data_IF_054602137995
#
_entry.id   IF_054602137995
#
_cell.length_a   1.000
_cell.length_b   1.000
_cell.length_c   1.000
_cell.angle_alpha   90.00
_cell.angle_beta   90.00
_cell.angle_gamma   90.00
#
_symmetry.space_group_name_H-M   'P 1'
#
loop_
_entity.id
_entity.type
_entity.pdbx_description
1 polymer ?
#
# COMPACT_ATOMS: atom_id res chain seq x y z
N UNK A 1 10.07 2.25 -5.53
CA UNK A 1 9.76 1.13 -5.25
C UNK A 1 9.71 -0.12 -6.75
N UNK A 2 8.35 0.02 -7.19
CA UNK A 2 7.97 -0.92 -8.37
C UNK A 2 9.25 -0.55 -9.44
N UNK A 3 9.69 0.29 -10.22
CA UNK A 3 11.23 0.09 -11.18
C UNK A 3 12.17 -0.32 -10.35
N UNK A 4 12.82 0.17 -9.45
CA UNK A 4 13.54 -0.48 -8.88
C UNK A 4 13.59 -2.12 -8.03
N UNK A 5 13.02 -1.72 -7.23
CA UNK A 5 12.52 -4.07 -6.56
C UNK A 5 12.21 -4.60 -6.94
N UNK A 6 10.74 -4.09 -7.76
CA UNK A 6 9.90 -5.36 -9.05
C UNK A 6 10.86 -5.62 -9.83
N UNK A 7 10.97 -4.28 -10.71
CA UNK A 7 11.32 -4.79 -12.44
C UNK A 7 12.77 -4.61 -12.51
N UNK A 8 13.55 -4.31 -11.24
CA UNK A 8 14.92 -4.16 -11.38
C UNK A 8 15.31 -5.92 -10.83
N UNK A 9 15.19 -6.52 -10.22
CA UNK A 9 15.36 -7.14 -9.70
C UNK A 9 14.93 -8.63 -10.75
N UNK A 10 13.59 -8.33 -11.09
CA UNK A 10 13.17 -9.29 -11.93
C UNK A 10 14.74 -8.94 -13.28
N UNK A 11 14.40 -7.99 -13.86
CA UNK A 11 15.75 -7.66 -15.10
C UNK A 11 17.04 -8.30 -14.88
N UNK A 12 17.44 -7.56 -13.44
CA UNK A 12 18.95 -7.92 -13.44
C UNK A 12 18.71 -9.75 -12.79
N UNK A 13 18.29 -10.32 -12.09
CA UNK A 13 17.97 -11.54 -11.72
C UNK A 13 18.16 -12.36 -12.95
N UNK A 14 17.59 -12.17 -13.91
CA UNK A 14 17.14 -12.71 -15.36
C UNK A 14 18.56 -12.48 -16.19
N UNK A 15 19.21 -11.46 -15.81
CA UNK A 15 20.30 -11.07 -16.63
C UNK A 15 22.08 -12.08 -16.15
N UNK A 16 21.35 -12.07 -14.88
CA UNK A 16 22.54 -12.94 -14.14
C UNK A 16 21.92 -14.57 -14.74
N UNK A 17 21.34 -15.07 -14.54
CA UNK A 17 20.84 -16.30 -14.26
C UNK A 17 21.11 -17.07 -15.52
N UNK A 18 20.96 -16.60 -16.73
CA UNK A 18 20.79 -16.61 -17.86
C UNK A 18 21.91 -16.19 -18.64
N UNK A 19 23.18 -15.40 -17.88
CA UNK A 19 23.85 -15.16 -18.37
C UNK A 19 24.62 -15.93 -19.89
N UNK A 20 24.69 -16.94 -19.46
CA UNK A 20 25.53 -17.90 -20.17
C UNK A 20 24.41 -18.55 -21.45
N UNK A 21 23.45 -18.13 -21.49
CA UNK A 21 22.48 -18.32 -22.03
C UNK A 21 22.35 -17.15 -23.05
N UNK A 22 22.25 -16.20 -22.85
CA UNK A 22 22.52 -14.50 -23.57
C UNK A 22 23.74 -14.35 -24.35
N UNK A 23 24.96 -14.96 -23.41
CA UNK A 23 26.37 -14.93 -24.14
C UNK A 23 26.31 -15.86 -25.89
N UNK A 24 25.63 -16.67 -25.66
CA UNK A 24 25.65 -18.03 -26.60
C UNK A 24 24.45 -18.02 -27.93
N UNK A 25 23.15 -17.91 -27.32
CA UNK A 25 21.89 -17.45 -28.39
C UNK A 25 21.62 -16.65 -28.61
N UNK A 26 20.43 -16.78 -29.54
CA UNK A 26 20.05 -15.31 -30.72
C UNK A 26 19.25 -14.35 -29.76
N UNK A 27 19.57 -13.24 -30.28
CA UNK A 27 18.38 -11.96 -29.30
C UNK A 27 16.79 -12.57 -29.47
N UNK A 28 16.51 -13.24 -30.64
CA UNK A 28 14.98 -14.05 -30.36
C UNK A 28 14.23 -14.30 -29.55
N UNK A 29 15.19 -15.30 -28.91
CA UNK A 29 14.75 -15.91 -27.84
C UNK A 29 14.34 -14.90 -26.26
N UNK A 30 14.90 -13.95 -26.39
CA UNK A 30 15.12 -13.09 -25.23
C UNK A 30 13.74 -12.56 -24.51
N UNK A 31 12.93 -12.23 -24.99
CA UNK A 31 11.99 -11.82 -24.55
C UNK A 31 11.00 -13.57 -24.18
N UNK A 32 11.16 -14.78 -24.60
CA UNK A 32 10.50 -15.95 -24.52
C UNK A 32 11.13 -16.52 -23.27
N UNK A 33 12.55 -16.01 -22.89
CA UNK A 33 12.80 -16.61 -21.90
C UNK A 33 12.82 -15.48 -20.53
N UNK A 34 11.99 -14.43 -20.99
CA UNK A 34 11.96 -13.42 -19.71
C UNK A 34 10.92 -14.31 -19.04
N UNK A 35 9.56 -14.30 -19.90
CA UNK A 35 8.54 -15.48 -19.52
C UNK A 35 8.51 -16.56 -18.69
N UNK A 36 9.76 -17.03 -18.97
CA UNK A 36 9.96 -18.42 -17.72
C UNK A 36 10.56 -18.21 -16.84
N UNK A 37 11.50 -17.35 -16.49
CA UNK A 37 11.94 -16.77 -15.33
C UNK A 37 11.42 -16.00 -14.37
N UNK A 38 10.09 -15.24 -14.45
CA UNK A 38 9.10 -14.76 -13.50
C UNK A 38 8.95 -15.71 -12.69
N UNK A 39 8.32 -17.06 -12.70
CA UNK A 39 7.95 -18.34 -11.65
C UNK A 39 9.07 -18.49 -10.88
N UNK A 40 10.44 -18.72 -11.84
CA UNK A 40 12.13 -18.92 -10.98
C UNK A 40 12.09 -17.99 -10.04
N UNK A 41 11.66 -16.62 -10.00
CA UNK A 41 11.58 -15.56 -8.66
C UNK A 41 10.99 -15.70 -7.62
N UNK A 42 10.13 -16.33 -7.84
CA UNK A 42 8.86 -16.56 -6.56
C UNK A 42 9.56 -16.64 -4.84
N UNK A 43 10.79 -17.77 -5.24
CA UNK A 43 11.46 -17.91 -4.21
C UNK A 43 12.11 -16.47 -2.89
N UNK A 44 12.74 -16.04 -4.24
CA UNK A 44 13.48 -14.09 -3.87
C UNK A 44 12.50 -13.99 -3.24
N UNK A 45 11.30 -13.75 -3.80
CA UNK A 45 9.88 -12.46 -3.17
C UNK A 45 9.50 -13.36 -1.61
N UNK A 46 9.83 -14.62 -2.11
CA UNK A 46 8.77 -15.34 -0.69
C UNK A 46 9.91 -15.15 0.59
N UNK A 47 11.07 -14.98 0.40
CA UNK A 47 12.55 -14.67 1.27
C UNK A 47 11.90 -12.88 1.63
N UNK A 48 12.37 -12.38 0.31
CA UNK A 48 12.13 -11.08 0.82
C UNK A 48 10.93 -10.37 1.54
N UNK A 49 9.81 -11.29 1.49
CA UNK A 49 8.44 -11.23 2.47
C UNK A 49 8.71 -11.63 3.47
N UNK A 50 9.31 -12.60 4.23
CA UNK A 50 9.47 -13.07 5.15
C UNK A 50 10.88 -11.89 5.95
N UNK A 51 12.00 -11.73 5.49
CA UNK A 51 12.85 -10.83 6.24
C UNK A 51 12.38 -9.18 6.12
N UNK A 52 12.03 -8.55 4.84
CA UNK A 52 11.74 -7.48 4.76
C UNK A 52 10.26 -6.92 5.46
N UNK A 53 8.99 -7.99 5.57
CA UNK A 53 7.71 -7.76 5.56
C UNK A 53 7.63 -8.47 7.05
N UNK A 54 8.09 -9.55 7.43
CA UNK A 54 7.43 -10.09 8.69
C UNK A 54 8.52 -9.78 9.61
N UNK A 55 9.55 -9.50 9.57
CA UNK A 55 10.62 -8.69 10.82
C UNK A 55 10.19 -7.36 10.35
N UNK A 56 9.93 -6.47 9.85
CA UNK A 56 9.84 -5.27 9.75
C UNK A 56 8.66 -4.75 10.75
N UNK A 57 7.69 -5.74 10.35
CA UNK A 57 6.20 -5.35 11.13
C UNK A 57 6.45 -6.02 12.55
N UNK A 58 7.51 -7.47 12.85
CA UNK A 58 7.71 -7.29 14.43
C UNK A 58 8.30 -6.18 14.74
N UNK A 59 8.84 -5.72 14.02
CA UNK A 59 10.41 -4.33 14.93
C UNK A 59 9.00 -3.33 15.00
N UNK A 60 8.09 -3.08 14.08
CA UNK A 60 7.16 -2.09 14.23
C UNK A 60 6.66 -1.92 15.85
N UNK A 61 6.17 -3.18 15.99
CA UNK A 61 5.81 -3.61 17.60
C UNK A 61 6.40 -2.97 18.51
N UNK A 62 7.89 -3.35 18.42
CA UNK A 62 8.97 -3.14 19.40
C UNK A 62 9.36 -1.64 19.73
N UNK A 63 9.23 -0.37 18.50
CA UNK A 63 9.08 0.80 18.06
C UNK A 63 10.61 1.12 18.60
N UNK A 64 11.46 0.80 17.86
CA UNK A 64 12.78 0.81 17.85
C UNK A 64 13.31 2.17 17.98
N UNK A 65 12.94 2.49 16.99
CA UNK A 65 13.65 4.06 16.90
C UNK A 65 13.26 5.49 17.82
N UNK A 66 11.80 5.22 18.26
CA UNK A 66 11.01 6.35 19.48
C UNK A 66 11.62 5.64 20.63
N UNK A 67 11.72 4.30 21.13
CA UNK A 67 12.45 3.37 22.14
C UNK A 67 13.92 4.59 22.79
N UNK A 68 14.63 4.24 21.64
CA UNK A 68 15.82 4.45 21.96
C UNK A 68 16.21 6.14 21.71
N UNK A 69 15.66 6.80 20.98
CA UNK A 69 15.43 7.99 21.38
C UNK A 69 15.00 8.32 22.40
N UNK A 70 13.74 7.87 23.20
CA UNK A 70 13.40 8.15 24.41
C UNK A 70 14.68 7.96 25.08
N UNK A 71 15.41 6.89 25.52
CA UNK A 71 15.93 6.82 26.43
C UNK A 71 17.27 7.74 26.46
N UNK A 72 18.07 7.91 24.95
CA UNK A 72 19.04 9.04 25.18
C UNK A 72 18.41 10.01 25.44
N UNK A 73 17.38 10.95 24.97
CA UNK A 73 16.71 12.05 25.43
C UNK A 73 16.74 12.16 26.83
N UNK A 74 16.47 11.01 27.57
CA UNK A 74 16.09 10.87 29.06
C UNK A 74 17.59 10.99 29.93
N UNK A 75 18.70 10.58 29.06
CA UNK A 75 19.47 10.41 29.97
C UNK A 75 20.80 11.72 29.83
N UNK A 76 19.88 12.71 28.67
CA UNK A 76 20.96 13.94 28.33
C UNK A 76 20.40 14.99 28.44
N UNK A 77 18.75 15.24 28.34
CA UNK A 77 17.85 16.65 28.28
C UNK A 77 17.04 16.59 28.89
N UNK A 78 16.50 15.83 29.48
CA UNK A 78 15.11 15.55 30.56
C UNK A 78 16.07 16.26 32.12
N UNK A 79 15.49 17.39 32.32
CA UNK A 79 15.61 18.14 33.92
C UNK A 79 13.88 18.49 34.39
N UNK A 80 13.39 18.66 33.53
CA UNK A 80 11.58 18.89 33.93
C UNK A 80 10.49 17.60 33.35
N UNK A 81 9.39 17.47 34.18
CA UNK A 81 8.53 17.30 33.93
C UNK A 81 7.80 17.24 32.62
N UNK A 82 7.97 18.59 32.25
CA UNK A 82 7.48 19.20 31.18
C UNK A 82 8.62 19.12 29.63
N UNK A 83 9.66 18.11 29.92
CA UNK A 83 10.46 17.40 28.97
C UNK A 83 10.38 16.18 28.72
N UNK A 84 10.01 15.65 30.08
CA UNK A 84 9.38 14.21 29.41
C UNK A 84 8.66 13.95 28.64
N UNK A 85 7.39 14.99 29.23
CA UNK A 85 6.15 14.78 27.99
C UNK A 85 6.50 14.99 26.63
N UNK A 86 7.43 15.95 26.48
CA UNK A 86 8.12 16.35 24.89
C UNK A 86 9.07 15.37 24.80
N UNK A 87 9.39 14.35 24.88
CA UNK A 87 10.73 13.07 25.13
C UNK A 87 9.39 12.09 24.72
N UNK A 88 8.17 12.24 25.41
CA UNK A 88 7.31 10.80 25.41
C UNK A 88 6.26 11.22 23.40
N UNK A 89 6.54 12.26 23.06
CA UNK A 89 5.68 12.04 21.26
C UNK A 89 5.94 10.83 21.01
N UNK A 90 5.48 9.97 20.59
CA UNK A 90 5.14 8.84 19.72
C UNK A 90 5.17 9.72 18.31
N UNK A 91 4.44 10.50 17.74
CA UNK A 91 4.84 10.36 16.12
C UNK A 91 3.37 10.01 15.76
N UNK A 92 3.19 10.21 14.20
CA UNK A 92 2.01 10.15 13.70
C UNK A 92 2.82 8.94 12.48
N UNK A 93 2.07 7.59 12.21
CA UNK A 93 2.44 7.25 11.23
C UNK A 93 2.64 7.58 9.68
N UNK A 94 4.14 7.15 9.79
CA UNK A 94 5.09 7.84 8.27
C UNK A 94 3.97 6.87 7.03
N UNK A 95 3.10 7.60 6.78
CA UNK A 95 2.46 7.19 5.28
C UNK A 95 3.04 7.51 4.50
N UNK A 96 4.30 8.59 3.93
CA UNK A 96 5.18 8.10 3.26
C UNK A 96 5.71 6.63 2.97
N UNK A 97 6.06 5.93 3.66
CA UNK A 97 7.15 5.03 3.84
C UNK A 97 6.17 3.91 4.02
N UNK A 98 5.14 3.65 4.73
CA UNK A 98 4.55 2.36 5.29
C UNK A 98 3.53 2.30 3.45
N UNK A 99 2.75 3.11 2.74
CA UNK A 99 2.14 3.07 2.00
C UNK A 99 2.75 2.48 0.96
N UNK A 100 3.73 3.16 -0.22
CA UNK A 100 4.01 2.11 -1.05
C UNK A 100 4.89 0.78 -0.73
N UNK A 101 5.41 0.49 0.68
CA UNK A 101 5.57 -0.95 1.06
C UNK A 101 4.39 -1.63 0.95
N UNK A 102 3.20 -1.54 1.73
CA UNK A 102 2.36 -2.29 1.29
C UNK A 102 1.92 -2.52 0.05
N UNK A 103 1.91 -1.61 -1.00
CA UNK A 103 1.68 -1.51 -2.11
C UNK A 103 2.20 -2.27 -2.94
N UNK A 104 3.94 -2.70 -2.67
CA UNK A 104 4.45 -3.49 -3.03
C UNK A 104 3.90 -4.78 -2.91
N UNK A 105 4.31 -5.25 -1.73
CA UNK A 105 3.35 -6.66 -1.44
C UNK A 105 1.61 -7.10 -2.47
N UNK A 106 1.14 -5.92 -2.21
CA UNK A 106 -0.10 -6.41 -2.84
C UNK A 106 -0.10 -6.24 -4.22
N UNK A 107 1.10 -5.34 -4.75
CA UNK A 107 1.32 -6.06 -6.65
C UNK A 107 2.02 -7.61 -6.55
N UNK A 108 3.32 -7.72 -5.82
CA UNK A 108 3.67 -9.30 -5.70
C UNK A 108 2.31 -10.35 -5.10
N UNK A 109 1.39 -9.87 -4.57
CA UNK A 109 0.44 -11.21 -4.19
C UNK A 109 -0.76 -11.09 -5.51
N UNK A 110 -0.82 -9.84 -6.16
CA UNK A 110 -1.24 -10.06 -7.40
C UNK A 110 -0.59 -10.82 -8.94
N UNK A 111 0.62 -9.56 -9.09
CA UNK A 111 1.27 -11.11 -10.18
C UNK A 111 1.02 -12.43 -9.93
N UNK A 112 1.54 -12.34 -8.87
CA UNK A 112 2.04 -14.24 -8.07
C UNK A 112 0.89 -15.10 -7.78
N UNK A 113 -0.46 -14.30 -7.47
CA UNK A 113 -1.47 -15.36 -7.45
C UNK A 113 -1.15 -16.08 -8.64
N UNK A 114 -1.51 -15.42 -9.77
CA UNK A 114 -1.67 -16.86 -10.97
C UNK A 114 -0.65 -17.49 -11.42
N UNK A 115 0.61 -17.12 -10.94
CA UNK A 115 1.99 -17.71 -11.39
C UNK A 115 2.18 -19.01 -9.94
N UNK A 116 2.33 -18.46 -9.03
CA UNK A 116 2.67 -19.34 -7.71
C UNK A 116 1.86 -19.40 -6.88
N UNK A 117 0.98 -19.91 -6.58
CA UNK A 117 0.07 -19.83 -5.39
C UNK A 117 0.69 -20.25 -4.32
N UNK A 118 1.51 -21.16 -3.56
CA UNK A 118 2.84 -20.43 -2.91
C UNK A 118 3.15 -19.79 -1.87
N UNK A 119 3.35 -18.55 -3.10
CA UNK A 119 3.73 -17.05 -2.29
C UNK A 119 2.72 -16.70 -1.52
N UNK A 120 1.29 -16.60 -2.16
CA UNK A 120 0.14 -16.33 -1.53
C UNK A 120 -0.09 -16.13 -0.15
N UNK A 121 -0.09 -17.68 0.72
CA UNK A 121 -0.19 -17.48 2.00
C UNK A 121 1.02 -16.86 2.96
N UNK A 122 2.12 -16.54 2.21
CA UNK A 122 2.91 -15.76 3.21
C UNK A 122 3.10 -14.37 3.23
N UNK A 123 2.25 -14.04 2.03
CA UNK A 123 1.51 -12.46 1.74
C UNK A 123 0.32 -12.26 2.87
N UNK A 124 -0.69 -13.36 2.94
CA UNK A 124 -1.77 -13.03 3.58
C UNK A 124 -1.31 -12.69 5.34
N UNK A 125 -0.57 -13.90 5.75
CA UNK A 125 0.09 -14.07 7.06
C UNK A 125 1.15 -12.63 7.31
N UNK A 126 1.45 -11.93 5.80
CA UNK A 126 1.87 -10.88 6.59
C UNK A 126 0.75 -9.58 6.35
N UNK A 127 -0.30 -9.84 5.71
CA UNK A 127 -1.30 -8.51 6.11
C UNK A 127 -2.09 -8.61 6.61
N UNK A 128 -2.49 -10.31 7.54
CA UNK A 128 -2.92 -10.74 9.12
C UNK A 128 -1.92 -9.94 10.08
N UNK A 129 -0.83 -10.26 10.15
CA UNK A 129 -0.08 -9.44 11.62
C UNK A 129 0.01 -8.20 11.04
N UNK A 130 0.26 -7.93 10.10
CA UNK A 130 0.48 -6.04 9.89
C UNK A 130 -0.85 -5.08 10.48
N UNK A 131 -2.09 -5.91 9.86
CA UNK A 131 -3.51 -5.60 10.19
C UNK A 131 -3.45 -5.70 11.90
N UNK A 132 -3.28 -6.49 13.17
CA UNK A 132 -3.32 -6.52 13.95
C UNK A 132 -1.96 -5.95 14.83
N UNK A 133 -0.61 -5.85 13.91
CA UNK A 133 0.03 -4.47 15.01
C UNK A 133 -0.41 -3.04 14.50
N UNK A 134 -0.84 -3.12 13.08
CA UNK A 134 -1.11 -1.37 12.90
C UNK A 134 -2.44 -1.12 13.90
N UNK A 135 -3.31 -1.86 13.57
CA UNK A 135 -4.59 -1.74 14.95
C UNK A 135 -4.25 -1.73 16.28
N UNK A 136 -3.56 -2.25 16.71
CA UNK A 136 -2.85 -1.83 18.11
C UNK A 136 -2.00 -0.38 18.32
N UNK A 137 -1.25 -0.60 17.66
CA UNK A 137 -0.01 0.90 17.41
C UNK A 137 -1.37 2.45 16.97
N UNK A 138 -2.03 2.05 16.26
CA UNK A 138 -3.12 3.36 16.35
C UNK A 138 -3.78 3.43 17.17
N UNK A 139 -4.63 2.71 18.27
CA UNK A 139 -5.36 2.51 19.13
C UNK A 139 -4.27 3.39 20.60
N UNK A 140 -3.69 2.45 20.34
CA UNK A 140 -2.89 2.68 21.93
C UNK A 140 -1.42 3.59 21.89
N UNK A 141 -1.21 4.17 20.28
CA UNK A 141 0.13 4.84 20.78
C UNK A 141 0.41 6.27 19.23
N UNK A 142 0.30 5.88 18.45
CA UNK A 142 0.40 6.88 17.32
C UNK A 142 -1.16 7.97 17.71
N UNK A 143 -0.23 9.23 17.56
CA UNK A 143 -1.38 10.84 17.50
C UNK A 143 -1.57 11.09 15.88
N UNK A 144 -2.41 11.68 15.30
CA UNK A 144 -2.56 11.68 14.21
C UNK A 144 -2.39 13.47 13.89
N UNK A 145 -1.33 13.54 13.31
CA UNK A 145 -0.87 15.06 13.24
C UNK A 145 -2.07 15.79 12.25
N UNK A 146 -2.70 15.11 11.32
CA UNK A 146 -3.18 15.63 10.21
C UNK A 146 -4.52 14.54 10.11
N UNK A 147 -5.68 15.44 9.80
CA UNK A 147 -7.20 14.27 9.72
C UNK A 147 -7.07 14.84 7.92
N UNK A 148 -7.08 14.37 7.09
CA UNK A 148 -7.09 13.95 5.59
C UNK A 148 -8.45 13.19 5.19
N UNK A 149 -9.13 13.01 5.48
CA UNK A 149 -10.39 12.02 5.63
C UNK A 149 -10.09 11.41 4.89
N UNK A 150 -9.30 10.50 4.81
CA UNK A 150 -8.88 9.46 3.28
C UNK A 150 -8.51 9.53 1.97
N UNK A 151 -8.62 11.64 1.98
CA UNK A 151 -8.53 12.07 0.78
C UNK A 151 -7.21 11.10 -0.32
N UNK A 152 -6.67 10.41 0.43
CA UNK A 152 -5.40 9.49 -0.65
C UNK A 152 -6.01 8.08 -0.96
N UNK A 153 -7.25 7.93 -0.99
CA UNK A 153 -7.48 6.87 -1.17
C UNK A 153 -7.64 6.64 -2.71
N UNK A 154 -8.38 7.36 -3.72
CA UNK A 154 -8.30 7.12 -5.25
C UNK A 154 -6.58 7.20 -5.77
N UNK A 155 -5.78 7.64 -4.90
CA UNK A 155 -3.95 7.21 -4.97
C UNK A 155 -3.47 5.58 -5.35
N UNK A 156 -4.08 5.38 -4.19
CA UNK A 156 -4.23 3.81 -3.59
C UNK A 156 -5.11 3.08 -4.55
N UNK A 157 -6.16 3.64 -4.92
CA UNK A 157 -7.28 2.61 -5.90
C UNK A 157 -6.47 2.69 -7.17
N UNK A 158 -5.94 3.56 -7.81
CA UNK A 158 -5.43 4.02 -9.07
C UNK A 158 -3.93 2.85 -9.10
N UNK A 159 -3.24 2.88 -7.41
CA UNK A 159 -1.92 1.73 -8.11
C UNK A 159 -2.54 0.33 -7.74
N UNK A 160 -3.39 0.15 -7.13
CA UNK A 160 -4.27 -1.32 -7.18
C UNK A 160 -4.18 -1.75 -8.50
N UNK A 161 -5.01 -0.64 -9.09
CA UNK A 161 -5.49 -0.70 -10.41
C UNK A 161 -4.18 -1.05 -11.70
N UNK A 162 -3.45 -0.03 -11.60
CA UNK A 162 -1.97 -0.36 -12.23
C UNK A 162 -1.33 -2.09 -12.05
N UNK A 163 -1.59 -1.84 -10.56
CA UNK A 163 -0.62 -3.22 -10.39
C UNK A 163 -1.46 -4.76 -11.42
N UNK A 164 -2.89 -4.28 -10.99
CA UNK A 164 -3.71 -5.46 -11.81
C UNK A 164 -3.12 -5.36 -13.46
N UNK A 165 -3.50 -4.44 -14.11
CA UNK A 165 -2.67 -4.42 -15.02
C UNK A 165 -1.54 -5.01 -15.66
N UNK A 166 -0.21 -5.27 -14.76
CA UNK A 166 0.61 -5.58 -14.53
C UNK A 166 0.83 -7.02 -14.66
N UNK A 167 -0.03 -7.09 -13.40
CA UNK A 167 -0.07 -8.74 -13.67
C UNK A 167 -0.88 -9.46 -14.75
N UNK A 168 -1.68 -9.11 -15.70
CA UNK A 168 -2.36 -9.04 -16.63
C UNK A 168 -1.62 -9.43 -17.78
N UNK A 169 -0.51 -8.16 -18.38
CA UNK A 169 0.20 -7.92 -19.04
C UNK A 169 1.29 -9.38 -18.70
N UNK A 170 1.92 -9.49 -18.06
CA UNK A 170 2.95 -10.05 -17.46
C UNK A 170 1.98 -11.47 -17.70
N UNK A 171 0.98 -12.06 -17.32
CA UNK A 171 0.25 -13.86 -17.46
C UNK A 171 0.27 -13.46 -18.94
N UNK A 172 -0.03 -12.58 -19.86
CA UNK A 172 0.10 -12.44 -21.72
C UNK A 172 1.36 -12.87 -21.91
N UNK A 173 2.53 -12.16 -20.99
CA UNK A 173 3.71 -12.55 -21.66
C UNK A 173 4.47 -14.40 -21.31
N UNK A 174 4.22 -14.71 -20.48
CA UNK A 174 4.17 -15.81 -19.98
C UNK A 174 3.11 -16.88 -20.64
N UNK A 175 2.43 -16.79 -21.12
CA UNK A 175 1.31 -17.54 -21.85
C UNK A 175 2.04 -17.78 -23.27
N UNK A 176 2.29 -16.73 -23.66
CA UNK A 176 3.03 -16.29 -25.14
C UNK A 176 4.24 -17.30 -25.40
N UNK A 177 4.99 -17.28 -24.00
CA UNK A 177 5.70 -18.05 -24.61
C UNK A 177 5.64 -20.09 -24.22
N UNK A 178 4.44 -20.42 -24.07
CA UNK A 178 4.25 -21.14 -23.83
C UNK A 178 3.30 -22.07 -24.92
N UNK A 179 3.00 -20.91 -26.37
CA UNK A 179 2.30 -21.44 -27.29
C UNK A 179 0.85 -21.41 -27.24
N UNK A 180 -0.03 -21.16 -26.18
CA UNK A 180 -1.51 -20.98 -25.92
C UNK A 180 -1.87 -20.36 -26.66
N UNK A 181 -2.14 -20.22 -27.74
CA UNK A 181 -2.46 -19.23 -28.76
C UNK A 181 -4.29 -19.04 -28.56
N UNK A 182 -5.07 -20.17 -27.80
CA UNK A 182 -6.00 -20.35 -27.76
C UNK A 182 -6.66 -19.13 -26.80
N UNK A 183 -6.09 -18.89 -25.63
CA UNK A 183 -6.36 -18.23 -24.66
C UNK A 183 -5.78 -16.55 -24.47
N UNK A 184 -5.26 -16.28 -25.86
CA UNK A 184 -4.97 -14.80 -26.55
C UNK A 184 -5.94 -14.43 -26.42
N UNK A 185 -7.07 -14.12 -27.22
CA UNK A 185 -8.36 -12.93 -27.19
C UNK A 185 -9.12 -12.97 -25.98
N UNK A 186 -9.41 -13.35 -25.16
CA UNK A 186 -9.61 -13.56 -23.43
C UNK A 186 -8.37 -12.65 -22.83
N UNK A 187 -7.74 -13.13 -22.73
CA UNK A 187 -6.31 -11.81 -21.94
C UNK A 187 -6.55 -11.22 -22.67
N UNK A 188 -6.38 -10.29 -23.16
CA UNK A 188 -6.71 -8.65 -24.33
C UNK A 188 -7.86 -8.29 -23.95
N UNK A 189 -8.76 -8.94 -23.43
CA UNK A 189 -10.21 -8.59 -23.26
C UNK A 189 -10.40 -7.98 -21.30
N UNK A 190 -9.68 -8.50 -20.80
CA UNK A 190 -9.11 -8.54 -19.49
C UNK A 190 -8.61 -6.71 -19.04
N UNK A 191 -7.53 -6.51 -19.69
CA UNK A 191 -7.25 -5.41 -19.71
C UNK A 191 -7.81 -4.11 -19.85
N UNK A 192 -8.60 -4.33 -21.08
CA UNK A 192 -9.89 -3.35 -21.62
C UNK A 192 -10.75 -2.74 -20.58
N UNK A 193 -11.18 -4.64 -20.02
CA UNK A 193 -12.42 -4.36 -18.83
C UNK A 193 -12.00 -3.71 -17.84
N UNK A 194 -10.53 -3.94 -17.65
CA UNK A 194 -9.96 -3.06 -16.01
C UNK A 194 -9.75 -1.47 -16.67
N UNK A 195 -9.71 -1.42 -17.77
CA UNK A 195 -9.34 0.16 -17.39
C UNK A 195 -10.66 1.12 -18.15
N UNK A 196 -12.10 0.35 -18.55
CA UNK A 196 -13.44 0.37 -18.85
C UNK A 196 -13.59 0.79 -17.13
N UNK A 197 -13.36 -0.16 -16.20
CA UNK A 197 -13.84 0.09 -14.81
C UNK A 197 -13.29 1.36 -13.99
N UNK A 198 -11.38 0.86 -14.44
CA UNK A 198 -10.85 2.38 -13.77
C UNK A 198 -11.45 3.74 -14.09
N UNK A 199 -11.88 4.00 -15.14
CA UNK A 199 -12.39 4.89 -15.84
C UNK A 199 -13.87 5.66 -15.12
N UNK A 200 -14.81 4.30 -15.33
CA UNK A 200 -16.13 4.77 -14.46
C UNK A 200 -16.03 4.51 -12.92
N UNK A 201 -15.24 4.22 -12.17
CA UNK A 201 -14.63 4.72 -10.72
C UNK A 201 -14.70 5.94 -10.40
N UNK A 202 -13.19 6.25 -11.45
CA UNK A 202 -12.56 7.67 -11.40
C UNK A 202 -13.90 8.39 -11.55
N UNK A 203 -14.93 8.87 -12.71
CA UNK A 203 -15.71 9.40 -12.80
C UNK A 203 -16.81 9.52 -12.23
N UNK A 204 -17.23 8.29 -11.22
CA UNK A 204 -18.43 8.19 -10.36
C UNK A 204 -18.11 8.45 -9.07
N UNK A 205 -17.00 8.19 -8.42
CA UNK A 205 -16.45 7.89 -6.78
C UNK A 205 -15.15 9.16 -7.04
N UNK A 206 -14.40 9.43 -7.90
CA UNK A 206 -13.22 10.95 -7.23
C UNK A 206 -13.65 11.89 -7.17
N UNK A 207 -15.10 12.35 -7.73
CA UNK A 207 -15.67 13.59 -7.14
C UNK A 207 -16.01 13.97 -5.53
N UNK A 208 -16.41 12.91 -5.02
CA UNK A 208 -16.77 12.42 -3.94
C UNK A 208 -15.58 12.78 -2.69
N UNK A 209 -14.19 12.77 -3.26
CA UNK A 209 -12.98 12.93 -2.62
C UNK A 209 -12.49 13.76 -2.78
N UNK A 210 -12.56 14.54 -3.86
CA UNK A 210 -11.92 15.78 -4.18
C UNK A 210 -12.90 17.02 -4.38
N UNK A 211 -14.35 17.23 -3.63
CA UNK A 211 -14.95 17.79 -3.99
C UNK A 211 -16.23 17.70 -2.74
N UNK A 212 -16.27 18.68 -1.57
CA UNK A 212 -17.71 19.05 -0.47
C UNK A 212 -18.57 19.62 -1.41
N UNK A 213 -19.62 18.20 -1.13
CA UNK A 213 -20.86 18.49 -1.48
C UNK A 213 -21.26 19.66 -0.75
N UNK A 214 -22.29 20.59 -1.21
CA UNK A 214 -22.74 22.03 -0.68
C UNK A 214 -24.33 21.35 0.20
N UNK A 215 -24.65 20.24 0.14
CA UNK A 215 -25.96 19.76 1.43
C UNK A 215 -25.20 19.55 2.32
N UNK A 216 -24.58 18.81 2.44
CA UNK A 216 -23.47 18.50 3.74
C UNK A 216 -22.79 19.53 4.34
N UNK A 217 -22.48 20.74 4.05
CA UNK A 217 -22.00 21.30 3.94
C UNK A 217 -23.18 22.46 4.89
N UNK A 218 -24.12 22.42 4.30
CA UNK A 218 -25.34 23.21 4.64
C UNK A 218 -25.70 22.92 5.76
N UNK A 219 -26.26 21.48 5.94
CA UNK A 219 -27.02 20.26 7.14
C UNK A 219 -25.52 20.79 8.36
N UNK A 220 -24.82 20.61 8.04
CA UNK A 220 -23.60 21.23 9.21
C UNK A 220 -23.77 22.22 10.01
N UNK A 221 -23.79 23.22 9.31
CA UNK A 221 -23.89 24.85 9.47
C UNK A 221 -25.41 25.07 9.63
N UNK A 222 -25.96 24.12 9.57
CA UNK A 222 -27.63 25.08 9.71
C UNK A 222 -27.51 23.95 11.59
N UNK A 223 -27.46 22.68 11.40
CA UNK A 223 -27.01 22.37 12.73
C UNK A 223 -26.69 22.77 13.59
N UNK A 224 -25.40 23.30 13.44
CA UNK A 224 -24.68 24.46 14.49
C UNK A 224 -25.30 25.07 14.71
N UNK A 225 -25.74 25.86 13.51
CA UNK A 225 -26.95 27.47 14.16
C UNK A 225 -27.86 26.99 14.69
N UNK A 226 -28.48 25.45 14.76
CA UNK A 226 -30.00 25.55 15.50
C UNK A 226 -29.41 25.13 16.98
N UNK A 227 -28.58 24.38 16.76
CA UNK A 227 -28.03 24.09 18.10
C UNK A 227 -27.75 25.38 19.30
N UNK A 228 -27.18 26.35 18.52
CA UNK A 228 -26.75 27.75 18.83
C UNK A 228 -27.50 28.61 19.54
N UNK A 229 -28.63 28.69 18.46
CA UNK A 229 -29.97 29.17 18.77
C UNK A 229 -30.15 28.18 19.86
N UNK A 230 -30.86 27.39 20.19
CA UNK A 230 -31.53 26.85 21.52
C UNK A 230 -30.32 27.18 22.33
N UNK A 231 -29.51 26.90 22.18
CA UNK A 231 -28.82 26.90 23.45
C UNK A 231 -28.63 28.92 23.94
N UNK A 232 -29.18 30.09 23.43
CA UNK A 232 -29.05 31.12 23.67
C UNK A 232 -30.41 31.26 23.88
N UNK A 233 -31.54 30.59 23.56
CA UNK A 233 -32.74 30.52 24.46
C UNK A 233 -33.20 30.26 25.93
N UNK A 234 -31.99 29.20 25.77
CA UNK A 234 -32.47 28.34 27.22
C UNK A 234 -31.81 28.97 27.97
N UNK A 235 -30.48 29.58 27.78
CA UNK A 235 -29.57 30.78 28.68
C UNK A 235 -30.78 31.62 29.07
N UNK A 236 -31.66 32.37 28.31
CA UNK A 236 -32.61 33.47 28.31
C UNK A 236 -33.38 33.46 29.08
N UNK A 237 -33.84 32.05 29.02
CA UNK A 237 -35.26 31.74 29.92
C UNK A 237 -35.06 31.10 31.03
N UNK A 238 -33.27 31.41 31.72
CA UNK A 238 -32.89 30.76 32.92
C UNK A 238 -32.30 31.79 33.87
N UNK A 239 -32.38 32.82 32.91
CA UNK A 239 -31.88 34.58 33.50
C UNK A 239 -33.11 35.79 33.98
N UNK A 240 -33.96 35.13 33.05
CA UNK A 240 -35.24 35.93 33.43
C UNK A 240 -36.12 35.64 34.23
#
# INVERSE_FOLDING_TARGET
>A
MLVNVFLGSIVTGTAFQQLHAFLHQSPTQIPRNIGETIPSKATFFITYIMVDGWAAIAGEILRLKPLVIFHLKNMFLVKTERDREKATNPGSVDFPETLPSLQLYFLLGIVYAVVTLILLPFILVFFAFAYLVYRHQIINVYNQQYESAAAFWPHVHSRIIASLLISQLLLMGLLSTKKAAQSTPFLVVLPILTLSFHKYCKYRFEPAFRKYPLEVNFEVIFGSIGFNAFLFFYIIYFIL
#
